data_IF_490140644558
#
_entry.id   IF_490140644558
#
_cell.length_a   1.000
_cell.length_b   1.000
_cell.length_c   1.000
_cell.angle_alpha   90.00
_cell.angle_beta   90.00
_cell.angle_gamma   90.00
#
_symmetry.space_group_name_H-M   'P 1'
#
loop_
_entity.id
_entity.type
_entity.pdbx_description
1 polymer ?
#
# COMPACT_ATOMS: atom_id res chain seq x y z
N UNK A 1 37.33 21.33 14.90
CA UNK A 1 37.60 21.05 13.05
C UNK A 1 36.32 20.21 12.89
N UNK A 2 35.24 20.62 12.76
CA UNK A 2 33.94 19.54 12.75
C UNK A 2 33.92 19.46 10.98
N UNK A 3 33.96 18.15 10.47
CA UNK A 3 33.88 17.43 9.26
C UNK A 3 32.39 18.17 8.83
N UNK A 4 32.27 19.07 7.75
CA UNK A 4 30.73 19.62 6.83
C UNK A 4 30.43 18.33 6.56
N UNK A 5 29.18 17.95 7.16
CA UNK A 5 27.83 16.53 6.43
C UNK A 5 28.00 17.09 5.68
N UNK A 6 27.56 16.33 4.74
CA UNK A 6 27.65 15.99 3.21
C UNK A 6 25.75 16.64 3.00
N UNK A 7 25.34 17.37 1.84
CA UNK A 7 24.12 18.30 2.23
C UNK A 7 22.87 17.23 1.48
N UNK A 8 21.87 17.19 2.17
CA UNK A 8 21.25 16.34 2.13
C UNK A 8 20.33 16.71 0.80
N UNK A 9 19.70 16.26 0.26
CA UNK A 9 18.31 16.53 -0.89
C UNK A 9 17.00 16.57 -0.60
N UNK A 10 16.36 17.38 -0.63
CA UNK A 10 15.11 17.29 -0.42
C UNK A 10 14.17 17.15 -1.62
N UNK A 11 13.37 16.29 -1.80
CA UNK A 11 12.72 15.94 -3.17
C UNK A 11 11.13 16.32 -2.61
N UNK A 12 10.18 17.07 -3.92
CA UNK A 12 8.57 16.61 -3.72
C UNK A 12 7.94 16.01 -4.84
N UNK A 13 7.61 14.85 -3.82
CA UNK A 13 6.59 13.92 -5.22
C UNK A 13 5.42 14.72 -5.01
N UNK A 14 4.98 15.02 -6.70
CA UNK A 14 3.56 15.10 -6.27
C UNK A 14 2.41 13.91 -6.20
N UNK A 15 1.65 14.58 -5.11
CA UNK A 15 0.68 13.63 -4.86
C UNK A 15 -0.64 13.99 -5.60
N UNK A 16 -1.31 13.00 -6.73
CA UNK A 16 -2.41 13.42 -7.40
C UNK A 16 -3.79 12.74 -6.90
N UNK A 17 -4.40 13.13 -5.17
CA UNK A 17 -5.45 13.39 -5.02
C UNK A 17 -5.85 14.77 -4.52
N UNK A 18 -6.53 15.17 -5.36
CA UNK A 18 -7.12 16.12 -5.43
C UNK A 18 -8.14 16.07 -4.16
N UNK A 19 -8.02 17.30 -3.32
CA UNK A 19 -9.57 17.06 -1.82
C UNK A 19 -9.25 16.10 -1.10
N UNK A 20 -8.26 15.12 -0.84
CA UNK A 20 -7.67 14.05 -0.09
C UNK A 20 -6.35 14.72 0.53
N UNK A 21 -6.23 14.01 2.04
CA UNK A 21 -4.63 14.62 2.28
C UNK A 21 -4.52 12.90 2.45
N UNK A 22 -2.70 12.94 2.42
CA UNK A 22 -2.03 12.06 3.14
C UNK A 22 -2.34 11.77 4.57
N UNK A 23 -2.44 10.34 4.29
CA UNK A 23 -2.44 10.25 6.26
C UNK A 23 -1.52 9.44 6.45
N UNK A 24 -0.92 8.75 5.60
CA UNK A 24 -0.11 7.38 6.29
C UNK A 24 0.71 7.18 4.69
N UNK A 25 2.09 6.87 5.28
CA UNK A 25 3.37 6.64 4.21
C UNK A 25 3.68 5.54 4.99
N UNK A 26 4.20 4.30 4.00
CA UNK A 26 5.05 3.22 4.08
C UNK A 26 5.84 2.66 2.98
N UNK A 27 7.04 2.46 3.29
CA UNK A 27 8.24 1.87 2.29
C UNK A 27 8.61 0.61 2.43
N UNK A 28 8.28 -0.29 1.22
CA UNK A 28 7.86 -1.73 1.16
C UNK A 28 9.46 -1.95 1.24
N UNK A 29 9.68 -3.44 1.94
CA UNK A 29 10.89 -4.47 1.97
C UNK A 29 12.02 -3.96 1.01
N UNK A 30 11.88 -3.57 -0.03
CA UNK A 30 13.05 -3.45 -1.28
C UNK A 30 13.43 -1.78 -1.47
N UNK A 31 12.55 -0.80 -0.50
CA UNK A 31 12.79 0.40 -1.03
C UNK A 31 12.68 0.99 -1.93
N UNK A 32 12.19 0.25 -3.01
CA UNK A 32 11.90 0.70 -4.27
C UNK A 32 9.97 0.85 -4.55
N UNK A 33 9.53 0.79 -3.32
CA UNK A 33 8.34 0.96 -3.89
C UNK A 33 7.73 1.86 -2.34
N UNK A 34 6.39 3.06 -2.52
CA UNK A 34 6.40 3.62 -1.72
C UNK A 34 4.77 3.30 -1.50
N UNK A 35 4.06 2.83 -0.36
CA UNK A 35 2.73 3.37 -0.60
C UNK A 35 2.51 4.84 0.31
N UNK A 36 1.17 5.22 -0.48
CA UNK A 36 0.68 6.47 0.56
C UNK A 36 -1.05 6.16 0.62
N UNK A 37 -1.79 6.30 1.91
CA UNK A 37 -2.82 6.45 1.85
C UNK A 37 -3.38 7.69 2.38
N UNK A 38 -4.92 7.98 1.77
CA UNK A 38 -4.89 9.37 1.52
C UNK A 38 -6.70 8.83 1.88
N UNK A 39 -7.23 9.92 2.81
CA UNK A 39 -8.21 10.08 2.92
C UNK A 39 -9.10 11.16 2.73
N UNK A 40 -9.86 11.18 1.95
CA UNK A 40 -10.70 12.82 2.02
C UNK A 40 -11.12 13.76 3.18
N UNK A 41 -10.38 15.05 2.39
CA UNK A 41 -10.49 16.03 3.71
C UNK A 41 -11.58 16.25 4.30
N UNK A 42 -12.91 16.11 4.02
CA UNK A 42 -14.31 16.28 4.97
C UNK A 42 -14.42 14.85 5.17
N UNK A 43 -14.14 14.03 5.23
CA UNK A 43 -14.21 12.50 5.90
C UNK A 43 -13.64 12.64 6.92
N UNK A 44 -12.68 13.48 7.94
CA UNK A 44 -12.03 13.20 9.11
C UNK A 44 -12.92 12.88 10.36
N UNK A 45 -14.25 13.08 10.29
CA UNK A 45 -15.24 12.43 11.29
C UNK A 45 -15.89 11.18 11.03
N UNK A 46 -16.48 11.30 9.47
CA UNK A 46 -17.45 9.82 9.30
C UNK A 46 -17.15 9.20 7.57
N UNK A 47 -16.71 8.05 7.88
CA UNK A 47 -16.67 6.96 7.25
C UNK A 47 -14.99 7.33 6.14
N UNK A 48 -14.38 6.08 6.25
CA UNK A 48 -13.50 5.85 5.50
C UNK A 48 -13.10 5.74 4.05
N UNK A 49 -13.52 6.54 3.32
CA UNK A 49 -13.01 6.43 2.11
C UNK A 49 -11.00 6.58 1.65
N UNK A 50 -10.65 6.03 2.45
CA UNK A 50 -8.98 5.49 2.50
C UNK A 50 -8.92 4.69 1.27
N UNK A 51 -8.00 6.09 0.66
CA UNK A 51 -7.17 5.10 -0.84
C UNK A 51 -5.77 5.07 -0.72
N UNK A 52 -5.58 3.69 -1.34
CA UNK A 52 -3.68 3.50 -1.48
C UNK A 52 -3.45 4.34 -2.63
N UNK A 53 -2.36 4.60 -3.03
CA UNK A 53 -1.66 4.78 -4.16
C UNK A 53 -0.17 4.23 -3.90
N UNK A 54 0.03 3.78 -5.20
CA UNK A 54 1.73 2.94 -4.99
C UNK A 54 2.23 3.52 -6.07
N UNK A 55 3.60 3.72 -5.58
CA UNK A 55 4.78 4.31 -6.63
C UNK A 55 5.85 3.58 -6.62
N UNK A 56 6.44 3.39 -7.74
CA UNK A 56 8.08 2.79 -7.92
C UNK A 56 8.55 3.64 -7.57
N UNK A 57 9.52 3.46 -6.89
CA UNK A 57 10.88 4.62 -6.39
C UNK A 57 12.47 4.09 -7.19
N UNK A 58 12.48 4.45 -8.32
CA UNK A 58 14.08 4.04 -8.73
C UNK A 58 15.14 5.13 -8.60
N UNK A 59 15.73 5.04 -7.52
CA UNK A 59 16.60 5.45 -7.27
C UNK A 59 16.28 7.21 -6.38
N UNK A 60 17.26 7.66 -5.86
CA UNK A 60 16.61 8.60 -4.96
C UNK A 60 15.89 9.81 -5.80
N UNK A 61 15.48 9.92 -7.20
CA UNK A 61 15.06 10.95 -7.99
C UNK A 61 13.77 10.39 -8.82
N UNK A 62 13.60 9.58 -8.91
CA UNK A 62 12.05 8.88 -9.68
C UNK A 62 11.11 8.53 -9.27
N UNK A 63 10.44 8.92 -9.11
CA UNK A 63 8.92 8.07 -8.54
C UNK A 63 7.75 8.43 -9.29
N UNK A 64 7.36 7.10 -9.46
CA UNK A 64 6.40 7.03 -10.47
C UNK A 64 5.51 6.66 -9.85
N UNK A 65 3.56 6.72 -10.49
CA UNK A 65 2.39 6.32 -9.87
C UNK A 65 2.81 5.29 -10.75
N UNK A 66 2.19 4.27 -10.05
CA UNK A 66 2.08 2.83 -10.45
C UNK A 66 0.50 2.03 -10.53
N UNK A 67 0.05 2.30 -9.39
CA UNK A 67 -1.20 2.18 -8.88
C UNK A 67 -1.86 3.30 -8.24
N UNK A 68 -3.53 3.99 -8.79
CA UNK A 68 -4.03 4.37 -7.65
C UNK A 68 -5.47 4.21 -7.39
N UNK A 69 -5.97 4.57 -5.90
CA UNK A 69 -7.25 4.25 -5.74
C UNK A 69 -7.51 3.04 -5.50
N UNK A 70 -6.56 2.52 -4.81
CA UNK A 70 -7.18 0.95 -4.35
C UNK A 70 -8.07 1.57 -2.96
N UNK A 71 -8.91 0.91 -2.65
CA UNK A 71 -9.68 0.97 -2.09
C UNK A 71 -9.40 0.31 -0.38
N UNK A 72 -9.55 0.79 0.48
CA UNK A 72 -9.22 -0.01 1.78
C UNK A 72 -10.67 -0.12 2.43
N UNK A 73 -10.80 -1.63 3.41
CA UNK A 73 -11.39 -1.84 3.97
C UNK A 73 -11.74 -0.44 5.20
N UNK A 74 -13.02 -0.40 4.97
CA UNK A 74 -12.91 0.72 6.55
C UNK A 74 -12.87 0.13 8.15
N UNK A 75 -12.36 1.27 8.56
CA UNK A 75 -12.18 0.43 10.03
C UNK A 75 -11.07 -0.25 10.37
N UNK A 76 -10.44 -0.73 8.89
CA UNK A 76 -8.95 -2.00 9.18
C UNK A 76 -7.73 -0.96 8.69
N UNK A 77 -6.55 -1.24 9.60
CA UNK A 77 -5.41 -0.74 9.58
C UNK A 77 -4.65 -1.56 8.40
N UNK A 78 -5.30 -2.07 7.66
CA UNK A 78 -4.50 -3.39 6.80
C UNK A 78 -3.15 -2.30 6.08
N UNK A 79 -1.52 -2.99 6.58
CA UNK A 79 -0.98 -2.45 5.38
C UNK A 79 -0.57 -3.35 4.30
N UNK A 80 -0.30 -2.59 3.28
CA UNK A 80 0.30 -3.44 1.99
C UNK A 80 1.68 -4.28 2.12
N UNK A 81 1.82 -5.28 1.83
CA UNK A 81 3.06 -6.13 2.07
C UNK A 81 3.75 -6.02 0.65
N UNK A 82 4.71 -6.32 0.70
CA UNK A 82 5.57 -6.55 -0.69
C UNK A 82 6.03 -8.20 -0.46
N UNK A 83 6.53 -8.87 -1.99
CA UNK A 83 7.36 -9.91 -2.20
C UNK A 83 8.86 -9.52 -1.69
N UNK A 84 9.74 -10.11 -1.61
CA UNK A 84 11.18 -9.41 -0.93
C UNK A 84 11.79 -8.87 -2.48
N UNK A 85 11.14 -9.45 -3.31
CA UNK A 85 11.81 -8.93 -4.43
C UNK A 85 11.32 -7.19 -5.24
N UNK A 86 10.03 -7.36 -4.50
CA UNK A 86 9.33 -6.22 -4.53
C UNK A 86 8.38 -6.40 -6.05
N UNK A 87 8.11 -7.81 -6.73
CA UNK A 87 7.64 -7.55 -7.63
C UNK A 87 5.85 -8.01 -7.66
N UNK A 88 5.75 -8.31 -6.32
CA UNK A 88 4.12 -8.37 -6.19
C UNK A 88 4.24 -7.14 -4.81
N UNK A 89 2.81 -7.32 -5.03
CA UNK A 89 2.46 -6.15 -3.50
C UNK A 89 0.92 -7.25 -3.21
N UNK A 90 0.50 -7.30 -1.84
CA UNK A 90 -0.70 -7.71 -1.38
C UNK A 90 -1.17 -6.67 -0.81
N UNK A 91 -2.54 -6.39 -0.95
CA UNK A 91 -3.63 -6.02 0.35
C UNK A 91 -4.74 -6.32 -0.04
N UNK A 92 -5.59 -6.28 1.03
CA UNK A 92 -6.96 -6.37 1.73
C UNK A 92 -7.54 -5.44 0.69
N UNK A 93 -8.95 -5.96 0.50
CA UNK A 93 -9.88 -5.68 -0.56
C UNK A 93 -11.19 -5.36 0.73
N UNK A 94 -12.10 -4.58 0.22
CA UNK A 94 -13.25 -3.91 1.01
C UNK A 94 -14.10 -5.34 0.49
N UNK A 95 -14.51 -5.77 1.53
CA UNK A 95 -15.85 -6.96 0.93
C UNK A 95 -17.25 -6.57 1.96
N UNK A 96 -18.21 -7.41 1.17
CA UNK A 96 -19.43 -6.67 1.62
C UNK A 96 -20.27 -7.42 2.57
N UNK A 97 -19.21 -8.74 2.93
CA UNK A 97 -19.73 -9.55 4.34
C UNK A 97 -18.43 -8.90 5.29
N UNK A 98 -19.20 -8.89 6.73
CA UNK A 98 -18.51 -8.97 7.82
C UNK A 98 -17.06 -9.89 8.00
N UNK A 99 -17.60 -10.93 8.11
CA UNK A 99 -16.49 -12.04 7.99
C UNK A 99 -16.23 -12.38 7.13
N UNK A 100 -15.53 -11.91 6.10
CA UNK A 100 -14.66 -12.30 4.66
C UNK A 100 -13.69 -11.22 4.56
N UNK A 101 -12.46 -11.85 4.91
CA UNK A 101 -11.56 -10.57 4.24
C UNK A 101 -11.28 -10.97 3.10
N UNK A 102 -11.28 -10.11 1.89
CA UNK A 102 -10.34 -10.28 0.72
C UNK A 102 -9.10 -9.90 0.49
N UNK A 103 -7.86 -10.60 -0.19
CA UNK A 103 -6.49 -9.86 -0.60
C UNK A 103 -6.05 -10.49 -1.95
N UNK A 104 -5.69 -9.36 -2.32
CA UNK A 104 -5.30 -9.32 -4.07
C UNK A 104 -3.63 -9.44 -3.47
N UNK A 105 -2.77 -10.16 -4.92
CA UNK A 105 -2.13 -9.76 -5.48
C UNK A 105 -1.73 -9.07 -6.17
N UNK A 106 -1.25 -8.12 -6.42
CA UNK A 106 -0.85 -7.04 -7.55
C UNK A 106 0.53 -7.42 -8.01
N UNK A 107 0.67 -7.56 -9.66
CA UNK A 107 2.08 -7.54 -10.20
C UNK A 107 2.10 -6.46 -10.65
N UNK A 108 3.88 -5.84 -10.03
CA UNK A 108 3.92 -4.45 -10.52
C UNK A 108 4.16 -4.30 -12.05
N UNK A 109 4.98 -5.34 -12.58
CA UNK A 109 5.40 -5.31 -13.93
C UNK A 109 4.48 -5.52 -14.62
N UNK A 110 3.32 -6.65 -14.56
CA UNK A 110 2.40 -6.87 -15.15
C UNK A 110 0.71 -5.54 -15.48
N UNK A 111 1.41 -4.85 -14.41
CA UNK A 111 0.34 -4.04 -13.22
C UNK A 111 -1.21 -4.70 -13.34
N UNK A 112 -1.67 -5.99 -13.23
CA UNK A 112 -2.57 -6.61 -12.80
C UNK A 112 -2.81 -7.77 -12.17
N UNK A 113 -4.11 -8.11 -11.44
CA UNK A 113 -3.81 -8.75 -10.21
C UNK A 113 -3.82 -10.27 -10.60
N UNK A 114 -2.94 -10.74 -9.99
CA UNK A 114 -2.29 -12.49 -10.12
C UNK A 114 -2.95 -13.44 -9.39
N UNK A 115 -3.25 -12.96 -8.09
CA UNK A 115 -4.23 -14.08 -7.63
C UNK A 115 -4.85 -13.10 -6.39
N UNK A 116 -5.59 -13.85 -5.80
CA UNK A 116 -6.93 -13.08 -4.82
C UNK A 116 -6.96 -14.43 -3.54
N UNK A 117 -7.09 -14.07 -2.57
CA UNK A 117 -7.06 -14.85 -0.96
C UNK A 117 -8.57 -14.81 -0.44
N UNK A 118 -9.42 -15.51 -0.51
CA UNK A 118 -10.94 -14.99 0.53
C UNK A 118 -10.60 -16.15 2.11
N UNK A 119 -10.48 -15.36 2.91
CA UNK A 119 -10.64 -16.00 3.78
C UNK A 119 -12.06 -15.30 4.78
N UNK A 120 -13.02 -16.74 5.43
CA UNK A 120 -14.01 -16.42 6.02
C UNK A 120 -13.58 -16.93 7.46
N UNK A 121 -13.62 -15.64 8.13
CA UNK A 121 -12.91 -15.22 9.61
C UNK A 121 -14.84 -15.12 10.31
N UNK A 122 -14.33 -16.43 10.74
CA UNK A 122 -15.55 -16.89 11.85
C UNK A 122 -15.62 -15.71 13.30
N UNK A 123 -14.33 -15.13 13.51
CA UNK A 123 -14.33 -14.39 15.01
C UNK A 123 -13.28 -13.27 14.67
N UNK A 124 -13.34 -12.13 15.91
CA UNK A 124 -12.80 -11.34 15.61
C UNK A 124 -11.58 -11.73 15.82
N UNK A 125 -10.64 -10.71 14.50
CA UNK A 125 -8.89 -10.49 14.57
C UNK A 125 -8.38 -11.25 14.69
N UNK A 126 -8.15 -11.82 13.27
CA UNK A 126 -7.09 -12.56 12.46
C UNK A 126 -6.52 -11.79 11.87
N UNK A 127 -5.31 -11.67 12.42
CA UNK A 127 -4.12 -10.54 11.94
C UNK A 127 -3.22 -12.14 11.52
N UNK A 128 -3.40 -12.52 10.45
CA UNK A 128 -2.81 -13.52 9.59
C UNK A 128 -1.68 -12.55 9.04
N UNK A 129 -0.71 -13.40 9.42
CA UNK A 129 1.13 -12.97 8.85
C UNK A 129 0.82 -12.91 7.23
N UNK A 130 0.01 -12.81 6.48
CA UNK A 130 -0.11 -12.97 5.00
C UNK A 130 1.18 -12.58 4.38
N UNK A 131 2.11 -13.23 4.10
CA UNK A 131 3.48 -13.15 3.58
C UNK A 131 3.24 -13.74 1.74
N UNK A 132 4.16 -12.70 1.43
CA UNK A 132 4.41 -13.15 -0.48
C UNK A 132 5.55 -13.50 -0.68
N UNK A 133 5.35 -14.69 -1.21
CA UNK A 133 6.66 -15.68 -1.75
C UNK A 133 7.24 -14.80 -3.00
N UNK A 134 8.59 -15.07 -3.32
CA UNK A 134 8.95 -14.08 -4.63
C UNK A 134 8.22 -14.95 -6.02
N UNK A 135 7.31 -15.88 -5.88
CA UNK A 135 6.33 -16.06 -7.42
C UNK A 135 5.32 -15.55 -7.42
N UNK A 136 4.85 -14.59 -6.07
CA UNK A 136 3.64 -14.18 -5.87
C UNK A 136 2.24 -15.10 -5.50
N UNK A 137 3.01 -15.97 -4.63
CA UNK A 137 1.80 -17.04 -4.10
C UNK A 137 1.89 -16.47 -2.07
N UNK A 138 0.55 -17.00 -1.78
CA UNK A 138 0.19 -16.50 -0.42
C UNK A 138 1.59 -17.92 0.22
N UNK A 139 1.77 -17.17 1.60
CA UNK A 139 2.75 -18.24 2.41
C UNK A 139 1.74 -17.84 3.71
#
# INVERSE_FOLDING_TARGET
RMKHGRPFKVKTIPFKGKGRVVHWVTILLTGKMLVLSSRRKKDFLEEHDDRLDLYQVKGLSFVKLIKSGVAQPPGRSFRPISSGSGRFVLWEKPSSTMFVAKYEVWSVEEQSVKNTLTVHDHDDHVELPVALSEDGRFL
#
